data_IF_703724670986
#
_entry.id   IF_703724670986
#
_cell.length_a   1.000
_cell.length_b   1.000
_cell.length_c   1.000
_cell.angle_alpha   90.00
_cell.angle_beta   90.00
_cell.angle_gamma   90.00
#
_symmetry.space_group_name_H-M   'P 1'
#
loop_
_entity.id
_entity.type
_entity.pdbx_description
1 polymer ?
#
# COMPACT_ATOMS: atom_id res chain seq x y z
N UNK A 1 -40.49 57.19 -71.02
CA UNK A 1 -39.87 56.51 -71.16
C UNK A 1 -39.05 56.42 -69.93
N UNK A 2 -39.43 55.26 -69.62
CA UNK A 2 -39.04 54.94 -68.04
C UNK A 2 -37.53 53.85 -68.02
N UNK A 3 -36.67 54.04 -68.03
CA UNK A 3 -35.38 52.69 -67.76
C UNK A 3 -35.16 52.31 -66.29
N UNK A 4 -35.67 51.04 -66.30
CA UNK A 4 -35.23 50.22 -65.04
C UNK A 4 -33.85 49.87 -64.69
N UNK A 5 -33.05 50.33 -64.07
CA UNK A 5 -31.93 49.85 -63.81
C UNK A 5 -32.33 48.90 -62.87
N UNK A 6 -31.81 47.10 -63.25
CA UNK A 6 -31.83 46.29 -62.01
C UNK A 6 -30.65 46.44 -61.44
N UNK A 7 -30.32 46.44 -60.34
CA UNK A 7 -29.63 46.52 -59.54
C UNK A 7 -29.16 44.84 -58.99
N UNK A 8 -27.89 44.31 -59.45
CA UNK A 8 -27.82 42.57 -58.90
C UNK A 8 -26.88 42.91 -58.14
N UNK A 9 -27.76 42.42 -56.58
CA UNK A 9 -26.54 42.40 -55.34
C UNK A 9 -26.36 40.83 -55.64
N UNK A 10 -24.64 40.79 -55.68
CA UNK A 10 -23.94 39.57 -55.64
C UNK A 10 -23.49 39.35 -53.70
N UNK A 11 -24.45 38.73 -53.23
CA UNK A 11 -24.31 38.23 -52.12
C UNK A 11 -23.61 36.94 -51.89
N UNK A 12 -22.30 37.44 -51.72
CA UNK A 12 -20.72 36.25 -52.01
C UNK A 12 -21.28 36.03 -50.16
N UNK A 13 -21.62 34.38 -50.28
CA UNK A 13 -21.56 33.72 -48.98
C UNK A 13 -20.20 33.31 -48.75
N UNK A 14 -19.29 33.55 -48.05
CA UNK A 14 -18.16 32.99 -47.36
C UNK A 14 -18.79 32.30 -46.30
N UNK A 15 -17.93 30.89 -46.63
CA UNK A 15 -18.12 29.61 -46.01
C UNK A 15 -17.67 30.06 -44.66
N UNK A 16 -18.31 30.15 -43.31
CA UNK A 16 -16.98 30.20 -42.38
C UNK A 16 -17.37 28.84 -41.88
N UNK A 17 -16.03 28.09 -42.22
CA UNK A 17 -15.23 27.04 -41.61
C UNK A 17 -15.15 27.13 -39.94
N UNK A 18 -16.22 26.49 -39.61
CA UNK A 18 -15.61 26.86 -38.02
C UNK A 18 -15.25 24.93 -38.20
N UNK A 19 -13.93 25.60 -37.30
CA UNK A 19 -13.24 24.87 -36.85
C UNK A 19 -13.41 24.33 -35.55
N UNK A 20 -13.87 23.06 -36.03
CA UNK A 20 -14.79 22.11 -34.97
C UNK A 20 -13.11 22.05 -34.51
N UNK A 21 -12.66 22.59 -33.17
CA UNK A 21 -11.65 21.77 -31.94
C UNK A 21 -12.15 20.91 -31.32
N UNK A 22 -11.50 19.63 -32.29
CA UNK A 22 -11.85 18.44 -31.80
C UNK A 22 -11.13 18.67 -30.00
N UNK A 23 -11.42 18.73 -29.45
CA UNK A 23 -11.12 18.53 -27.90
C UNK A 23 -10.83 16.36 -27.58
N UNK A 24 -9.96 16.32 -28.03
CA UNK A 24 -9.20 14.84 -27.55
C UNK A 24 -9.12 14.90 -26.33
N UNK A 25 -10.58 14.62 -25.36
CA UNK A 25 -10.94 14.12 -24.56
C UNK A 25 -10.08 12.62 -24.58
N UNK A 26 -9.06 12.68 -24.43
CA UNK A 26 -8.04 11.88 -23.58
C UNK A 26 -9.10 11.04 -22.47
N UNK A 27 -9.67 9.83 -23.01
CA UNK A 27 -10.60 9.35 -21.91
C UNK A 27 -9.69 8.96 -20.58
N UNK A 28 -9.67 9.53 -19.67
CA UNK A 28 -8.69 9.17 -18.57
C UNK A 28 -9.13 7.31 -18.01
N UNK A 29 -7.88 6.58 -18.42
CA UNK A 29 -8.46 5.14 -18.20
C UNK A 29 -7.89 4.97 -16.36
N UNK A 30 -8.96 5.11 -15.72
CA UNK A 30 -8.37 4.08 -14.31
C UNK A 30 -8.13 2.59 -14.70
N UNK A 31 -7.15 2.88 -14.07
CA UNK A 31 -6.80 0.99 -13.61
C UNK A 31 -6.34 0.57 -12.29
N UNK A 32 -7.30 -0.14 -12.35
CA UNK A 32 -7.19 -0.95 -10.51
C UNK A 32 -5.80 -1.64 -10.53
N UNK A 33 -5.20 -1.85 -9.52
CA UNK A 33 -3.97 -2.67 -8.90
C UNK A 33 -4.90 -3.88 -8.89
N UNK A 34 -3.88 -5.00 -9.14
CA UNK A 34 -4.29 -6.65 -8.21
C UNK A 34 -4.94 -6.69 -6.90
N UNK A 35 -5.94 -6.95 -6.25
CA UNK A 35 -6.03 -6.72 -5.07
C UNK A 35 -6.13 -5.68 -4.20
N UNK A 36 -6.14 -3.81 -5.15
CA UNK A 36 -6.17 -2.57 -4.55
C UNK A 36 -7.48 -2.08 -4.01
N UNK A 37 -8.89 -3.21 -4.12
CA UNK A 37 -9.70 -2.53 -3.47
C UNK A 37 -9.60 -2.88 -1.63
N UNK A 38 -8.51 -3.85 -1.74
CA UNK A 38 -8.48 -4.35 -0.49
C UNK A 38 -9.26 -5.30 0.40
N UNK A 39 -10.10 -5.81 -0.38
CA UNK A 39 -11.15 -6.99 -0.14
C UNK A 39 -10.24 -8.41 0.19
N UNK A 40 -9.59 -8.87 -0.25
CA UNK A 40 -8.81 -9.75 0.18
C UNK A 40 -7.31 -9.84 0.71
N UNK A 41 -7.63 -11.11 1.78
CA UNK A 41 -6.45 -10.91 2.34
C UNK A 41 -5.51 -12.16 2.87
N UNK A 42 -4.47 -12.50 3.10
CA UNK A 42 -4.14 -13.61 2.99
C UNK A 42 -3.57 -13.80 4.52
N UNK A 43 -4.37 -14.66 5.79
CA UNK A 43 -4.24 -14.23 7.11
C UNK A 43 -2.96 -15.40 7.59
N UNK A 44 -2.12 -15.24 7.81
CA UNK A 44 -0.76 -16.15 8.60
C UNK A 44 -0.95 -16.56 10.23
N UNK A 45 -1.07 -17.41 10.73
CA UNK A 45 -1.54 -17.68 12.06
C UNK A 45 -0.15 -18.09 12.51
N UNK A 46 1.08 -17.77 13.60
CA UNK A 46 2.14 -18.12 14.14
C UNK A 46 2.04 -17.41 15.22
N UNK A 47 3.06 -18.94 15.91
CA UNK A 47 3.01 -18.90 17.57
C UNK A 47 4.29 -18.46 17.70
N UNK A 48 4.06 -17.06 18.79
CA UNK A 48 5.69 -16.46 19.29
C UNK A 48 6.30 -17.51 19.85
N UNK A 49 7.83 -17.10 20.01
CA UNK A 49 8.24 -18.18 21.35
C UNK A 49 7.73 -18.09 22.30
N UNK A 50 8.10 -19.23 23.14
CA UNK A 50 7.42 -18.65 24.59
C UNK A 50 8.50 -17.83 25.99
N UNK A 51 9.53 -17.82 25.22
CA UNK A 51 10.34 -16.74 25.70
C UNK A 51 9.69 -15.53 25.56
N UNK A 52 8.99 -15.10 24.23
CA UNK A 52 8.20 -14.29 24.53
C UNK A 52 6.43 -14.46 24.97
N UNK A 53 6.25 -15.31 25.63
CA UNK A 53 4.73 -15.38 26.14
C UNK A 53 3.98 -16.52 24.99
N UNK A 54 4.68 -16.63 24.18
CA UNK A 54 4.35 -17.89 23.33
C UNK A 54 2.68 -17.27 22.92
N UNK A 55 2.34 -16.21 22.67
CA UNK A 55 1.04 -15.99 22.08
C UNK A 55 1.11 -16.16 20.61
N UNK A 56 -0.28 -16.66 20.27
CA UNK A 56 -0.46 -17.03 18.78
C UNK A 56 -1.44 -15.16 18.33
N UNK A 57 -0.36 -15.03 17.46
CA UNK A 57 -0.90 -14.15 16.03
C UNK A 57 -1.34 -14.27 15.17
N UNK A 58 -1.93 -13.66 14.24
CA UNK A 58 -2.17 -13.34 12.68
C UNK A 58 -1.49 -12.16 12.01
N UNK A 59 -0.99 -12.39 11.66
CA UNK A 59 -0.38 -11.45 10.18
C UNK A 59 -1.07 -11.50 8.99
N UNK A 60 -1.51 -10.33 8.63
CA UNK A 60 -2.14 -10.28 7.55
C UNK A 60 -1.77 -9.74 6.04
N UNK A 61 -1.96 -10.09 4.68
CA UNK A 61 -0.90 -9.53 3.93
C UNK A 61 -2.23 -9.24 3.07
N UNK A 62 -1.81 -8.39 1.78
CA UNK A 62 -3.26 -8.14 0.92
C UNK A 62 -3.12 -9.03 0.02
N UNK A 63 -3.78 -10.03 -0.21
CA UNK A 63 -3.67 -11.07 -1.95
C UNK A 63 -5.00 -12.32 -1.06
N UNK A 64 -4.79 -13.02 -2.52
CA UNK A 64 -5.58 -14.11 -2.05
C UNK A 64 -6.25 -14.49 -0.76
N UNK A 65 -7.42 -14.34 -0.62
CA UNK A 65 -8.09 -15.17 0.92
C UNK A 65 -7.89 -16.71 1.56
N UNK A 66 -6.60 -16.53 2.01
CA UNK A 66 -6.09 -17.99 2.55
C UNK A 66 -5.72 -17.66 4.00
N UNK A 67 -5.58 -18.98 4.49
CA UNK A 67 -4.92 -18.61 6.08
C UNK A 67 -4.12 -19.67 5.94
N UNK A 68 -2.58 -19.82 6.25
CA UNK A 68 -1.97 -20.44 6.52
C UNK A 68 -1.33 -20.67 7.54
N UNK A 69 -1.26 -21.79 8.56
CA UNK A 69 -0.65 -22.19 9.64
C UNK A 69 0.92 -22.37 10.26
N UNK A 70 1.39 -21.84 10.90
CA UNK A 70 2.65 -22.22 11.55
C UNK A 70 3.56 -21.01 11.06
N UNK A 71 5.15 -21.55 11.70
CA UNK A 71 5.75 -20.71 11.23
C UNK A 71 6.77 -21.43 10.14
N UNK A 72 6.15 -21.90 8.80
CA UNK A 72 6.88 -21.84 7.76
C UNK A 72 7.72 -20.54 7.07
N UNK A 73 8.86 -20.74 6.80
CA UNK A 73 9.31 -19.75 5.78
C UNK A 73 9.08 -19.63 4.55
N UNK A 74 8.03 -18.39 4.07
CA UNK A 74 7.61 -17.94 3.51
C UNK A 74 7.78 -16.92 2.49
N UNK A 75 7.46 -16.87 1.26
CA UNK A 75 8.02 -16.21 0.45
C UNK A 75 6.78 -15.90 -0.39
N UNK A 76 6.20 -14.32 -0.38
CA UNK A 76 5.07 -13.88 -1.21
C UNK A 76 5.74 -13.54 -2.65
N UNK A 77 5.23 -14.39 -3.84
CA UNK A 77 5.65 -13.76 -5.11
C UNK A 77 4.90 -12.51 -5.32
N UNK A 78 5.40 -11.38 -6.02
CA UNK A 78 4.70 -10.64 -6.92
C UNK A 78 3.41 -11.19 -7.89
N UNK A 79 3.69 -12.09 -8.34
CA UNK A 79 2.57 -12.72 -9.11
C UNK A 79 0.89 -13.06 -8.19
N UNK A 80 1.47 -13.37 -6.78
CA UNK A 80 0.28 -14.13 -5.98
C UNK A 80 -0.36 -12.56 -5.76
N UNK A 81 0.32 -11.22 -5.36
CA UNK A 81 -0.31 -10.25 -4.96
C UNK A 81 1.16 -9.13 -4.86
N UNK A 82 0.83 -7.91 -5.53
CA UNK A 82 1.76 -7.24 -5.67
C UNK A 82 2.25 -6.45 -4.64
N UNK A 83 1.17 -6.53 -3.78
CA UNK A 83 1.27 -5.76 -2.44
C UNK A 83 1.80 -6.35 -1.36
N UNK A 84 2.79 -5.38 -0.45
CA UNK A 84 3.82 -5.67 0.25
C UNK A 84 3.25 -4.73 1.54
N UNK A 85 3.56 -5.58 3.12
CA UNK A 85 3.38 -5.15 4.24
C UNK A 85 4.39 -5.18 5.22
N UNK A 86 4.21 -3.65 5.81
CA UNK A 86 4.99 -3.70 7.19
C UNK A 86 5.14 -4.41 8.77
N UNK A 87 3.78 -5.83 8.25
CA UNK A 87 3.72 -6.60 9.07
C UNK A 87 4.42 -7.64 9.10
N UNK A 88 5.44 -8.25 9.90
CA UNK A 88 6.12 -9.33 9.91
C UNK A 88 6.54 -10.13 11.15
N UNK A 89 7.11 -11.44 10.59
CA UNK A 89 7.31 -12.65 11.13
C UNK A 89 8.84 -12.13 11.21
N UNK A 90 9.63 -12.02 12.53
CA UNK A 90 11.42 -12.06 12.61
C UNK A 90 11.61 -13.51 13.69
N UNK A 91 12.50 -14.31 13.03
CA UNK A 91 13.28 -15.39 13.65
C UNK A 91 14.72 -14.74 13.97
N UNK A 92 14.79 -13.68 15.06
CA UNK A 92 16.36 -13.66 14.97
C UNK A 92 16.81 -14.46 16.24
N UNK A 93 18.06 -15.20 15.55
CA UNK A 93 18.62 -16.10 17.23
C UNK A 93 17.51 -17.35 17.01
N UNK A 94 16.89 -17.98 16.53
CA UNK A 94 15.54 -18.67 16.25
C UNK A 94 14.01 -18.31 17.69
N UNK A 95 14.31 -16.76 17.98
CA UNK A 95 13.18 -16.27 18.31
C UNK A 95 12.32 -15.75 17.64
N UNK A 96 10.92 -16.62 17.72
CA UNK A 96 9.65 -16.31 16.69
C UNK A 96 9.06 -15.07 17.25
N UNK A 97 9.18 -13.58 16.82
CA UNK A 97 8.52 -12.34 17.14
C UNK A 97 7.62 -11.88 16.22
N UNK A 98 6.75 -11.61 15.90
CA UNK A 98 5.67 -11.42 15.86
C UNK A 98 4.92 -9.85 15.35
N UNK A 99 5.90 -8.88 14.67
CA UNK A 99 4.84 -7.57 14.67
C UNK A 99 3.75 -7.45 13.35
N UNK A 100 2.53 -6.77 14.33
CA UNK A 100 1.39 -6.80 13.31
C UNK A 100 1.12 -4.95 12.85
N UNK A 101 1.31 -4.18 12.14
CA UNK A 101 1.07 -3.20 12.16
C UNK A 101 0.16 -2.73 10.58
N UNK A 102 -0.21 -3.83 10.29
CA UNK A 102 -0.94 -3.84 9.04
C UNK A 102 -2.31 -4.84 8.97
N UNK A 103 -3.61 -4.05 9.05
CA UNK A 103 -5.34 -5.18 9.46
C UNK A 103 -5.95 -4.95 8.31
N UNK A 104 -6.70 -6.01 8.22
CA UNK A 104 -7.94 -5.74 7.46
C UNK A 104 -9.08 -5.15 8.11
N UNK A 105 -9.79 -3.98 7.85
CA UNK A 105 -10.73 -3.51 8.58
C UNK A 105 -12.31 -2.82 8.10
N UNK A 106 -13.49 -3.41 8.33
CA UNK A 106 -14.43 -3.42 7.42
C UNK A 106 -14.45 -1.71 7.71
N UNK A 107 -15.12 -0.85 6.62
CA UNK A 107 -15.12 0.23 6.56
C UNK A 107 -16.46 0.34 6.40
N UNK A 108 -17.24 -0.36 5.86
CA UNK A 108 -18.97 -0.71 5.83
C UNK A 108 -18.92 -2.24 5.84
N UNK A 109 -20.13 -2.33 6.01
CA UNK A 109 -20.92 -3.86 5.77
C UNK A 109 -20.47 -4.14 4.64
N UNK A 110 -19.29 -5.70 4.38
CA UNK A 110 -19.06 -6.21 3.39
C UNK A 110 -18.37 -5.33 2.20
N UNK A 111 -17.03 -4.30 2.95
CA UNK A 111 -16.60 -3.20 2.73
C UNK A 111 -15.05 -2.93 3.33
N UNK A 112 -14.12 -3.93 2.85
CA UNK A 112 -13.05 -3.69 3.71
C UNK A 112 -11.80 -2.81 3.17
N UNK A 113 -10.87 -2.29 4.38
CA UNK A 113 -9.89 -1.44 4.18
C UNK A 113 -8.25 -2.18 4.37
N UNK A 114 -7.34 -0.89 4.16
CA UNK A 114 -6.58 -0.91 4.95
C UNK A 114 -6.29 -0.57 6.06
N UNK A 115 -6.29 -0.75 7.73
CA UNK A 115 -5.83 -0.11 8.24
C UNK A 115 -4.09 -0.63 8.87
N UNK A 116 -3.70 0.87 8.68
CA UNK A 116 -2.38 0.93 8.98
C UNK A 116 -2.09 1.58 10.08
N UNK A 117 -1.81 1.28 11.66
CA UNK A 117 -1.11 1.64 12.85
C UNK A 117 0.49 2.00 13.02
N UNK A 118 0.92 2.65 13.97
CA UNK A 118 2.21 2.85 14.38
C UNK A 118 1.88 2.50 15.60
N UNK A 119 2.93 1.07 16.43
CA UNK A 119 2.98 0.71 17.28
C UNK A 119 4.24 0.73 17.72
N UNK A 120 3.95 1.22 19.20
CA UNK A 120 5.16 0.64 19.79
C UNK A 120 5.58 -0.85 20.08
N UNK A 121 6.37 -1.55 19.64
CA UNK A 121 6.95 -3.00 20.00
C UNK A 121 8.68 -3.12 20.61
N UNK A 122 8.22 -4.11 22.05
CA UNK A 122 9.24 -4.11 22.63
C UNK A 122 9.44 -5.69 22.55
N UNK A 123 10.99 -5.74 22.07
CA UNK A 123 11.28 -7.23 22.22
C UNK A 123 12.32 -7.36 23.79
N UNK A 124 12.26 -8.02 24.55
CA UNK A 124 13.14 -8.28 25.49
C UNK A 124 13.49 -9.54 25.80
N UNK A 125 14.03 -9.72 26.04
CA UNK A 125 14.86 -11.66 26.26
C UNK A 125 15.91 -11.83 26.80
N UNK A 126 15.59 -12.06 28.17
CA UNK A 126 16.99 -12.41 29.24
C UNK A 126 17.71 -11.65 29.12
N UNK A 127 18.01 -10.24 29.23
CA UNK A 127 19.44 -9.50 29.18
C UNK A 127 19.77 -9.81 28.20
N UNK A 128 19.69 -10.05 27.18
CA UNK A 128 20.64 -10.35 25.98
C UNK A 128 19.78 -9.42 24.64
N UNK A 129 18.56 -9.32 24.29
CA UNK A 129 17.51 -7.97 23.82
C UNK A 129 16.91 -7.49 24.62
N UNK A 130 17.03 -6.12 24.28
CA UNK A 130 16.05 -4.99 25.13
C UNK A 130 15.94 -3.72 24.14
N UNK A 131 14.97 -3.82 22.97
CA UNK A 131 14.77 -3.17 21.75
C UNK A 131 13.37 -2.86 21.87
N UNK A 132 13.56 -1.75 22.00
CA UNK A 132 11.91 -1.07 21.38
C UNK A 132 12.09 0.16 20.61
N UNK A 133 11.22 -0.32 19.99
CA UNK A 133 11.21 0.26 18.42
C UNK A 133 9.51 0.45 17.82
N UNK A 134 9.70 1.60 17.31
CA UNK A 134 8.52 2.33 16.74
C UNK A 134 7.92 1.86 15.37
N UNK A 135 7.44 0.71 15.13
CA UNK A 135 7.04 0.04 14.01
C UNK A 135 5.61 0.71 13.54
N UNK A 136 5.91 1.25 11.98
CA UNK A 136 4.66 2.27 11.77
C UNK A 136 4.14 1.18 10.33
N UNK A 137 3.33 1.29 10.55
CA UNK A 137 2.00 0.37 9.39
C UNK A 137 1.98 1.04 8.14
N UNK A 138 2.81 0.31 7.17
CA UNK A 138 2.60 0.47 5.83
C UNK A 138 2.44 -0.70 4.63
N UNK A 139 2.16 -0.15 3.45
CA UNK A 139 1.88 -1.00 2.49
C UNK A 139 2.45 -0.47 1.20
N UNK A 140 3.42 -1.16 0.68
CA UNK A 140 4.12 -0.99 -0.85
C UNK A 140 3.37 -2.15 -1.84
N UNK A 141 4.02 -1.59 -2.95
CA UNK A 141 4.44 -2.46 -4.09
C UNK A 141 5.44 -2.95 -4.36
N UNK A 142 5.76 -4.68 -3.91
CA UNK A 142 6.83 -5.63 -3.90
C UNK A 142 6.31 -6.70 -3.23
N UNK A 143 7.67 -7.03 -2.73
CA UNK A 143 7.58 -8.74 -1.64
C UNK A 143 8.01 -8.83 -0.73
N UNK A 144 7.91 -9.87 -0.24
CA UNK A 144 8.52 -9.93 1.30
C UNK A 144 8.60 -10.73 1.68
N UNK A 145 10.16 -11.76 2.19
CA UNK A 145 10.36 -12.82 2.60
C UNK A 145 10.26 -12.95 4.16
N UNK A 146 9.87 -14.04 4.38
CA UNK A 146 9.29 -14.35 5.89
C UNK A 146 10.47 -15.44 6.29
N UNK A 147 10.91 -16.02 7.39
CA UNK A 147 11.12 -14.90 8.61
C UNK A 147 11.93 -13.81 8.01
N UNK A 148 11.96 -12.72 8.84
CA UNK A 148 13.25 -11.82 8.92
C UNK A 148 14.29 -12.50 9.75
N UNK A 149 15.36 -12.66 9.90
CA UNK A 149 16.54 -13.34 10.76
C UNK A 149 17.68 -12.27 10.91
N UNK A 150 17.67 -11.32 10.32
CA UNK A 150 18.81 -10.78 10.48
C UNK A 150 18.37 -9.48 10.98
N UNK A 151 18.74 -9.34 12.67
CA UNK A 151 17.91 -8.10 13.32
C UNK A 151 18.81 -6.50 12.71
N UNK A 152 19.90 -6.38 12.75
CA UNK A 152 21.00 -5.48 11.86
C UNK A 152 20.30 -4.78 10.58
N UNK A 153 19.93 -5.92 9.83
CA UNK A 153 19.46 -5.51 8.18
C UNK A 153 18.13 -5.90 8.05
N UNK A 154 17.14 -5.47 8.71
CA UNK A 154 15.44 -5.97 8.51
C UNK A 154 15.43 -5.81 7.40
N UNK A 155 15.35 -5.32 6.40
CA UNK A 155 14.96 -4.42 4.94
C UNK A 155 15.64 -5.27 4.21
N UNK A 156 16.32 -5.88 4.66
CA UNK A 156 17.32 -6.77 3.29
C UNK A 156 16.45 -8.15 2.64
N UNK A 157 15.77 -8.07 3.28
CA UNK A 157 14.02 -9.45 3.24
C UNK A 157 12.91 -8.60 2.38
N UNK A 158 13.22 -6.99 2.19
CA UNK A 158 11.99 -6.05 1.55
C UNK A 158 12.61 -6.11 -0.04
N UNK A 159 11.58 -6.25 -0.95
CA UNK A 159 11.74 -6.45 -2.06
C UNK A 159 11.34 -5.09 -2.91
N UNK A 160 11.11 -3.70 -2.64
CA UNK A 160 10.22 -3.18 -3.12
C UNK A 160 10.33 -2.62 -4.42
N UNK A 161 9.45 -2.29 -5.52
CA UNK A 161 9.01 -2.10 -6.53
C UNK A 161 8.26 -3.49 -7.37
N UNK A 162 7.53 -3.21 -8.31
CA UNK A 162 6.89 -4.08 -9.27
C UNK A 162 7.23 -4.24 -10.71
N UNK A 163 7.41 -4.86 -11.65
CA UNK A 163 8.11 -4.27 -13.02
C UNK A 163 6.33 -3.16 -13.55
N UNK A 164 6.68 -2.61 -14.09
CA UNK A 164 5.88 -1.64 -14.68
C UNK A 164 6.36 -1.07 -15.50
N UNK A 165 5.62 -1.38 -17.00
CA UNK A 165 5.56 -0.63 -18.00
C UNK A 165 4.95 0.25 -18.58
N UNK A 166 4.13 0.73 -18.61
CA UNK A 166 3.27 1.73 -18.70
C UNK A 166 3.49 2.92 -17.93
N UNK A 167 3.09 4.01 -18.31
CA UNK A 167 3.21 5.39 -18.18
C UNK A 167 2.52 6.04 -17.33
N UNK A 168 1.83 6.00 -15.45
CA UNK A 168 0.97 6.11 -15.34
C UNK A 168 1.02 8.34 -14.82
N UNK A 169 0.21 8.84 -15.03
CA UNK A 169 -0.64 9.94 -15.16
C UNK A 169 0.04 10.41 -13.13
N UNK A 170 -1.05 9.85 -13.00
CA UNK A 170 -1.18 9.66 -11.21
C UNK A 170 -1.41 8.36 -10.58
N UNK A 171 -1.50 8.38 -8.94
CA UNK A 171 -1.86 7.44 -8.27
C UNK A 171 -2.74 7.58 -7.48
N UNK A 172 -4.26 7.34 -7.80
CA UNK A 172 -5.18 7.79 -6.60
C UNK A 172 -5.28 6.78 -5.65
N UNK A 173 -5.81 7.04 -4.37
CA UNK A 173 -5.90 6.48 -3.41
C UNK A 173 -6.91 7.13 -2.48
N UNK A 174 -7.71 6.45 -1.66
CA UNK A 174 -9.08 7.14 -0.89
C UNK A 174 -8.18 6.90 0.62
N UNK A 175 -8.04 7.43 1.82
CA UNK A 175 -7.66 7.33 2.91
C UNK A 175 -8.63 8.29 4.08
N UNK A 176 -8.38 7.57 5.26
CA UNK A 176 -8.48 8.43 6.55
C UNK A 176 -7.40 8.47 7.47
N UNK A 177 -7.07 9.64 8.03
CA UNK A 177 -6.27 9.79 9.14
C UNK A 177 -6.58 10.09 10.04
N UNK A 178 -6.17 9.33 11.49
CA UNK A 178 -6.75 9.43 12.52
C UNK A 178 -5.13 9.75 13.47
N UNK A 179 -4.88 10.82 13.58
CA UNK A 179 -3.78 11.24 14.48
C UNK A 179 -4.00 10.64 16.05
N UNK A 180 -2.48 10.20 16.30
CA UNK A 180 -2.17 9.98 17.59
C UNK A 180 -2.33 11.45 18.42
N UNK A 181 -3.04 10.88 19.63
CA UNK A 181 -2.66 12.51 20.73
C UNK A 181 -1.21 12.91 21.36
N UNK A 182 -0.82 11.69 21.31
CA UNK A 182 0.97 11.36 21.26
C UNK A 182 2.10 11.32 21.09
N UNK A 183 2.87 11.64 21.09
CA UNK A 183 4.39 11.67 20.53
C UNK A 183 4.92 10.40 20.92
N UNK A 184 5.09 9.19 20.30
CA UNK A 184 5.45 8.21 20.37
C UNK A 184 7.26 7.95 20.03
N UNK A 185 7.86 8.12 21.32
CA UNK A 185 9.77 7.87 21.44
C UNK A 185 10.31 6.62 21.30
N UNK A 186 10.99 6.41 20.39
CA UNK A 186 11.75 5.10 20.36
C UNK A 186 12.92 4.89 20.61
N UNK A 187 13.09 3.90 21.26
CA UNK A 187 15.20 3.83 21.60
C UNK A 187 15.80 3.53 20.26
N UNK A 188 16.87 4.44 20.40
CA UNK A 188 17.79 4.27 19.19
C UNK A 188 17.38 5.41 17.93
N UNK A 189 16.23 5.76 17.87
CA UNK A 189 16.07 6.93 16.91
C UNK A 189 16.68 7.96 17.39
N UNK A 190 17.19 9.17 16.51
CA UNK A 190 17.83 10.53 16.83
C UNK A 190 16.67 11.20 16.63
N UNK A 191 16.62 12.30 17.58
CA UNK A 191 16.07 13.21 17.54
C UNK A 191 15.47 14.12 16.00
N UNK A 192 16.35 13.79 15.75
CA UNK A 192 15.84 14.56 14.20
C UNK A 192 15.09 13.58 13.18
N UNK A 193 14.65 12.10 13.64
CA UNK A 193 13.82 11.78 13.21
C UNK A 193 12.36 11.72 13.21
N UNK A 194 12.22 12.43 14.00
CA UNK A 194 10.90 12.27 14.84
C UNK A 194 10.53 13.57 14.55
N UNK A 195 10.35 14.74 12.97
CA UNK A 195 10.06 15.80 12.80
C UNK A 195 8.20 15.05 12.15
#
# INVERSE_FOLDING_TARGET
YMLKRLLFICTVCLPLSVWAQQSDTVSERVELLPYGDMECWTTRVIKESALLGGATKEVYHIGPTQTIEGAEPWVRESSDSPWGGSSVWANPMGIDKVSVTVFPEEREPGNRCARLEVRKETCKVLGMVNITVVATGSVFLGSVREPVKNAKNPQGKLDQGIPFTKRPKALQLDYKLELAGQLVKATGMRSSEIE
#
